data_IF_178648377498
#
_entry.id   IF_178648377498
#
_cell.length_a   1.000
_cell.length_b   1.000
_cell.length_c   1.000
_cell.angle_alpha   90.00
_cell.angle_beta   90.00
_cell.angle_gamma   90.00
#
_symmetry.space_group_name_H-M   'P 1'
#
loop_
_entity.id
_entity.type
_entity.pdbx_description
1 polymer ?
#
# COMPACT_ATOMS: atom_id res chain seq x y z
N UNK A 1 -15.83 32.70 -38.84
CA UNK A 1 -14.75 32.39 -38.40
C UNK A 1 -15.16 32.20 -36.75
N UNK A 2 -15.64 30.93 -36.12
CA UNK A 2 -16.30 30.89 -35.22
C UNK A 2 -15.12 30.24 -33.79
N UNK A 3 -14.69 30.91 -33.03
CA UNK A 3 -13.94 30.12 -32.15
C UNK A 3 -14.38 29.03 -31.56
N UNK A 4 -14.32 27.54 -32.36
CA UNK A 4 -14.65 25.88 -31.32
C UNK A 4 -13.44 26.02 -30.16
N UNK A 5 -14.65 26.41 -29.05
CA UNK A 5 -14.39 26.28 -27.14
C UNK A 5 -13.98 24.64 -27.21
N UNK A 6 -12.67 24.40 -27.47
CA UNK A 6 -12.48 23.13 -26.68
C UNK A 6 -13.49 22.38 -25.41
N UNK A 7 -13.97 21.95 -24.96
CA UNK A 7 -14.73 22.23 -23.96
C UNK A 7 -13.31 20.29 -23.49
N UNK A 8 -12.14 20.78 -22.68
CA UNK A 8 -11.51 19.55 -22.26
C UNK A 8 -12.84 18.72 -20.81
N UNK A 9 -13.00 17.86 -21.30
CA UNK A 9 -13.69 17.00 -20.55
C UNK A 9 -12.71 16.38 -19.63
N UNK A 10 -12.15 16.15 -18.32
CA UNK A 10 -11.76 16.08 -17.39
C UNK A 10 -12.12 14.39 -17.34
N UNK A 11 -11.53 13.64 -17.65
CA UNK A 11 -11.86 12.15 -17.61
C UNK A 11 -12.68 11.86 -16.11
N UNK A 12 -13.66 11.22 -15.87
CA UNK A 12 -14.63 11.34 -14.73
C UNK A 12 -13.21 9.98 -13.80
N UNK A 13 -13.19 10.98 -12.38
CA UNK A 13 -12.02 10.97 -11.16
C UNK A 13 -12.90 9.15 -10.53
N UNK A 14 -12.58 7.96 -11.33
CA UNK A 14 -13.00 6.39 -11.06
C UNK A 14 -13.40 6.66 -9.25
N UNK A 15 -13.98 6.41 -8.56
CA UNK A 15 -13.93 6.09 -7.05
C UNK A 15 -13.09 5.10 -7.28
N UNK A 16 -11.66 4.51 -6.99
CA UNK A 16 -11.31 4.01 -7.23
C UNK A 16 -11.33 3.04 -5.27
N UNK A 17 -11.59 2.18 -4.89
CA UNK A 17 -11.59 1.31 -3.83
C UNK A 17 -10.45 1.36 -3.22
N UNK A 18 -9.91 1.79 -2.04
CA UNK A 18 -8.71 1.67 -1.96
C UNK A 18 -8.17 0.23 -1.47
N UNK A 19 -9.07 -0.36 -0.87
CA UNK A 19 -8.76 -1.80 -0.55
C UNK A 19 -8.60 -2.51 -1.99
N UNK A 20 -9.34 -2.43 -3.15
CA UNK A 20 -8.40 -3.08 -4.19
C UNK A 20 -7.02 -2.99 -4.53
N UNK A 21 -6.43 -1.46 -3.93
CA UNK A 21 -5.16 -1.29 -4.36
C UNK A 21 -3.81 -1.92 -3.06
N UNK A 22 -4.83 -2.41 -2.12
CA UNK A 22 -3.83 -3.14 -1.00
C UNK A 22 -3.13 -3.96 -1.23
N UNK A 23 -1.25 -4.07 -1.51
CA UNK A 23 -0.82 -4.96 -2.08
C UNK A 23 -0.77 -5.98 -0.95
N UNK A 24 -0.46 -5.60 0.65
CA UNK A 24 -0.12 -6.47 1.68
C UNK A 24 -1.34 -5.94 2.98
N UNK A 25 -1.07 -6.60 3.53
CA UNK A 25 -1.90 -6.69 4.98
C UNK A 25 -0.71 -6.67 6.29
N UNK A 26 -0.86 -5.65 7.20
CA UNK A 26 -0.30 -5.48 8.63
C UNK A 26 -0.73 -5.86 10.02
N UNK A 27 -0.17 -6.81 10.94
CA UNK A 27 -1.51 -6.26 12.17
C UNK A 27 -0.57 -5.22 12.56
N UNK A 28 -1.60 -4.07 13.05
CA UNK A 28 -0.87 -2.80 14.41
C UNK A 28 -1.96 -3.03 15.43
N UNK A 29 -1.49 -2.53 15.99
CA UNK A 29 -1.88 -2.68 17.44
C UNK A 29 -3.45 -2.38 17.54
N UNK A 30 -4.05 -1.41 16.70
CA UNK A 30 -5.59 -1.34 17.02
C UNK A 30 -6.33 -1.68 15.41
N UNK A 31 -5.63 -2.43 14.41
CA UNK A 31 -6.48 -3.04 13.41
C UNK A 31 -5.11 -3.41 12.76
N UNK A 32 -5.41 -3.89 11.36
CA UNK A 32 -4.84 -4.39 10.34
C UNK A 32 -4.17 -3.15 9.64
N UNK A 33 -2.77 -2.88 8.85
CA UNK A 33 -2.38 -1.64 8.50
C UNK A 33 -2.35 -2.31 6.97
N UNK A 34 -2.64 -1.29 6.20
CA UNK A 34 -2.83 -2.02 4.68
C UNK A 34 -1.69 -1.18 3.57
N UNK A 35 -0.98 -1.70 3.59
CA UNK A 35 0.20 -1.35 2.27
C UNK A 35 -0.12 -1.25 0.91
N UNK A 36 -0.14 -0.15 0.44
CA UNK A 36 -0.31 0.17 -1.55
C UNK A 36 1.21 0.38 -1.42
N UNK A 37 1.70 -0.66 -2.41
CA UNK A 37 3.20 -0.49 -3.22
C UNK A 37 2.71 -0.18 -4.90
N UNK A 38 3.07 1.17 -4.98
CA UNK A 38 2.38 1.25 -6.27
C UNK A 38 3.59 0.68 -7.20
N UNK A 39 3.30 -0.07 -8.39
CA UNK A 39 3.51 -0.48 -9.49
C UNK A 39 4.55 -0.01 -9.84
N UNK A 40 5.97 -0.96 -9.74
CA UNK A 40 7.80 -0.42 -9.89
C UNK A 40 8.42 -1.42 -10.80
N UNK A 41 8.89 -0.94 -11.89
CA UNK A 41 9.35 -1.52 -13.14
C UNK A 41 11.01 -2.13 -12.65
N UNK A 42 11.43 -1.45 -11.55
CA UNK A 42 12.52 -1.83 -10.93
C UNK A 42 12.44 -2.07 -9.72
N UNK A 43 13.18 -3.53 -9.11
CA UNK A 43 13.66 -3.48 -7.99
C UNK A 43 14.26 -1.79 -7.15
N UNK A 44 13.53 -1.05 -6.67
CA UNK A 44 14.02 -0.07 -5.46
C UNK A 44 15.11 -0.55 -4.05
N UNK A 45 15.65 0.24 -4.15
CA UNK A 45 16.56 -0.32 -2.86
C UNK A 45 15.43 0.35 -1.29
N UNK A 46 14.69 1.52 -1.85
CA UNK A 46 13.52 1.55 -1.06
C UNK A 46 12.82 0.58 -0.92
N UNK A 47 12.45 -0.22 -2.16
CA UNK A 47 11.06 -1.13 -1.99
C UNK A 47 11.83 -2.51 -1.15
N UNK A 48 12.72 -2.97 -1.12
CA UNK A 48 13.91 -4.07 -0.51
C UNK A 48 13.81 -3.51 0.90
N UNK A 49 14.31 -2.25 1.45
CA UNK A 49 14.23 -1.84 2.54
C UNK A 49 12.43 -1.79 3.47
N UNK A 50 11.74 -1.63 2.16
CA UNK A 50 10.51 -1.85 3.03
C UNK A 50 9.91 -3.14 3.31
N UNK A 51 10.55 -4.54 2.22
CA UNK A 51 10.32 -5.53 2.75
C UNK A 51 11.00 -5.97 3.63
N UNK A 52 12.10 -5.79 4.10
CA UNK A 52 12.88 -5.88 5.30
C UNK A 52 12.48 -5.19 6.43
N UNK A 53 11.40 -3.99 6.22
CA UNK A 53 11.14 -3.79 8.08
C UNK A 53 9.79 -4.59 7.88
N UNK A 54 8.79 -4.78 6.62
CA UNK A 54 7.98 -5.34 7.11
C UNK A 54 7.73 -6.81 7.71
N UNK A 55 8.93 -7.32 7.27
CA UNK A 55 9.59 -8.90 7.72
C UNK A 55 10.17 -8.88 9.34
N UNK A 56 10.92 -7.70 10.14
CA UNK A 56 11.32 -7.49 11.39
C UNK A 56 10.26 -6.99 11.90
N UNK A 57 8.90 -6.62 11.59
CA UNK A 57 7.67 -6.45 12.52
C UNK A 57 7.27 -7.93 12.46
N UNK A 58 6.52 -8.59 11.72
CA UNK A 58 6.51 -9.92 11.45
C UNK A 58 7.19 -11.00 12.72
N UNK A 59 8.23 -10.83 12.18
CA UNK A 59 8.99 -11.43 12.80
C UNK A 59 8.97 -11.37 14.53
N UNK A 60 9.05 -10.00 14.86
CA UNK A 60 9.42 -9.14 16.41
C UNK A 60 7.58 -9.80 16.89
N UNK A 61 6.83 -9.39 16.30
CA UNK A 61 5.47 -9.79 16.77
C UNK A 61 5.17 -11.27 17.04
N UNK A 62 5.37 -12.24 16.27
CA UNK A 62 5.69 -13.52 15.91
C UNK A 62 6.82 -13.97 17.31
N UNK A 63 7.78 -13.50 17.81
CA UNK A 63 8.47 -13.78 18.66
C UNK A 63 7.89 -13.23 20.16
N UNK A 64 6.90 -12.34 20.51
CA UNK A 64 6.45 -11.49 21.72
C UNK A 64 4.99 -12.70 21.86
N UNK A 65 4.06 -13.34 20.68
CA UNK A 65 3.23 -14.03 20.72
C UNK A 65 3.97 -15.44 21.04
N UNK A 66 4.70 -15.78 20.99
CA UNK A 66 5.50 -16.99 21.44
C UNK A 66 5.94 -16.93 22.94
N UNK A 67 6.68 -16.03 23.46
CA UNK A 67 6.85 -15.55 24.97
C UNK A 67 5.83 -15.38 25.65
N UNK A 68 4.25 -15.17 25.36
CA UNK A 68 2.90 -14.83 26.13
C UNK A 68 2.42 -16.44 26.35
N UNK A 69 2.97 -16.81 25.57
CA UNK A 69 1.53 -18.70 25.47
C UNK A 69 2.44 -19.76 26.40
N UNK A 70 3.65 -19.24 26.85
CA UNK A 70 4.47 -20.11 27.81
C UNK A 70 4.67 -19.73 29.06
#
# INVERSE_FOLDING_TARGET
>A
MDPMKASVQNPPEQEVDIKERVTKYIQGKNGLIGIVIPPCDEPTSALDDLYKTIADIAIKQAKRKAAQND
#
